data_IF_351803082435
#
_entry.id   IF_351803082435
#
_cell.length_a   1.000
_cell.length_b   1.000
_cell.length_c   1.000
_cell.angle_alpha   90.00
_cell.angle_beta   90.00
_cell.angle_gamma   90.00
#
_symmetry.space_group_name_H-M   'P 1'
#
loop_
_entity.id
_entity.type
_entity.pdbx_description
1 polymer ?
#
# COMPACT_ATOMS: atom_id res chain seq x y z
N UNK A 1 22.19 6.68 -22.31
CA UNK A 1 20.20 7.24 -21.57
C UNK A 1 21.15 6.43 -20.24
N UNK A 2 20.65 7.53 -19.10
CA UNK A 2 20.30 7.26 -17.64
C UNK A 2 19.17 6.21 -17.83
N UNK A 3 18.89 5.40 -16.62
CA UNK A 3 17.14 5.04 -16.21
C UNK A 3 16.12 5.92 -15.83
N UNK A 4 14.94 5.75 -16.43
CA UNK A 4 14.16 6.64 -16.43
C UNK A 4 13.28 5.98 -15.15
N UNK A 5 12.96 6.98 -14.11
CA UNK A 5 12.24 6.90 -13.00
C UNK A 5 10.29 6.33 -13.40
N UNK A 6 9.77 5.43 -12.44
CA UNK A 6 8.39 5.78 -12.66
C UNK A 6 8.05 6.69 -11.82
N UNK A 7 6.63 7.49 -12.32
CA UNK A 7 5.82 8.23 -11.01
C UNK A 7 5.13 7.76 -9.73
N UNK A 8 5.00 6.65 -9.98
CA UNK A 8 3.63 6.19 -8.91
C UNK A 8 4.33 5.25 -7.68
N UNK A 9 3.83 5.97 -6.63
CA UNK A 9 3.89 4.65 -5.20
C UNK A 9 2.45 3.91 -4.90
N UNK A 10 2.50 2.75 -4.42
CA UNK A 10 1.38 2.13 -4.33
C UNK A 10 1.35 1.22 -3.62
N UNK A 11 0.19 0.93 -2.07
CA UNK A 11 0.06 0.16 -1.71
C UNK A 11 -1.90 -0.25 -1.87
N UNK A 12 -1.91 -1.07 -1.31
CA UNK A 12 -2.95 -2.52 -1.20
C UNK A 12 -2.94 -2.52 0.06
N UNK A 13 -4.64 -2.04 0.84
CA UNK A 13 -4.80 -2.39 1.92
C UNK A 13 -6.42 -2.67 2.25
N UNK A 14 -6.67 -3.43 3.28
CA UNK A 14 -7.75 -3.79 3.53
C UNK A 14 -8.83 -2.43 4.69
N UNK A 15 -7.84 -1.50 4.66
CA UNK A 15 -8.61 -0.21 4.91
C UNK A 15 -8.62 0.99 3.78
N UNK A 16 -10.30 1.71 4.23
CA UNK A 16 -11.05 2.42 2.97
C UNK A 16 -10.40 4.08 3.33
N UNK A 17 -9.95 4.00 4.50
CA UNK A 17 -9.17 5.48 4.94
C UNK A 17 -8.08 4.78 6.00
N UNK A 18 -6.99 5.16 5.09
CA UNK A 18 -5.72 4.48 5.93
C UNK A 18 -5.40 5.86 6.78
N UNK A 19 -5.54 6.76 5.77
CA UNK A 19 -5.18 7.88 6.64
C UNK A 19 -6.05 8.76 8.06
N UNK A 20 -7.10 7.96 8.32
CA UNK A 20 -7.54 8.23 9.59
C UNK A 20 -6.75 7.52 11.20
N UNK A 21 -6.10 8.65 11.90
CA UNK A 21 -5.33 8.73 13.26
C UNK A 21 -6.69 7.41 14.17
N UNK A 22 -7.69 8.47 14.10
CA UNK A 22 -8.87 7.77 14.88
C UNK A 22 -8.95 6.15 15.10
N UNK A 23 -8.78 5.09 15.89
CA UNK A 23 -8.83 3.29 16.03
C UNK A 23 -10.35 3.03 16.30
N UNK A 24 -11.37 4.23 16.09
CA UNK A 24 -12.77 4.01 16.68
C UNK A 24 -13.42 3.52 15.56
N UNK A 25 -12.87 3.65 13.84
CA UNK A 25 -13.89 3.25 13.09
C UNK A 25 -13.07 2.09 12.21
N UNK A 26 -14.11 0.47 12.80
CA UNK A 26 -13.63 -0.37 12.34
C UNK A 26 -14.87 -0.17 10.86
N UNK A 27 -14.58 -0.48 9.82
CA UNK A 27 -15.32 -0.73 8.60
C UNK A 27 -14.74 -2.42 7.87
N UNK A 28 -15.96 -2.55 8.40
CA UNK A 28 -15.63 -4.29 7.87
C UNK A 28 -15.59 -3.99 6.64
N UNK A 29 -14.39 -4.88 5.93
CA UNK A 29 -15.12 -5.29 4.40
C UNK A 29 -15.39 -6.70 4.29
N UNK A 30 -16.20 -7.16 3.24
CA UNK A 30 -16.18 -8.05 2.44
C UNK A 30 -14.87 -8.95 2.70
N UNK A 31 -14.83 -10.24 2.39
CA UNK A 31 -13.93 -11.59 2.73
C UNK A 31 -13.47 -11.45 1.10
N UNK A 32 -11.85 -11.07 1.63
CA UNK A 32 -10.98 -10.60 -0.40
C UNK A 32 -11.55 -9.57 -0.85
N UNK A 33 -11.70 -8.21 -0.49
CA UNK A 33 -12.06 -6.87 -0.67
C UNK A 33 -10.88 -6.06 -0.13
N UNK A 34 -10.19 -5.49 -1.03
CA UNK A 34 -9.12 -4.59 -0.83
C UNK A 34 -9.41 -3.37 -1.35
N UNK A 35 -8.78 -2.45 -0.81
CA UNK A 35 -8.55 -0.88 -1.24
C UNK A 35 -6.98 -0.72 -2.01
N UNK A 36 -7.02 0.33 -3.15
CA UNK A 36 -6.27 0.67 -3.74
C UNK A 36 -5.52 1.94 -3.78
N UNK A 37 -4.60 2.54 -3.16
CA UNK A 37 -3.75 3.70 -2.82
C UNK A 37 -2.89 3.85 -3.77
N UNK A 38 -2.95 5.08 -4.59
CA UNK A 38 -1.68 5.51 -5.21
C UNK A 38 -1.19 6.80 -4.59
N UNK A 39 0.30 7.54 -4.99
CA UNK A 39 1.03 8.75 -4.71
C UNK A 39 1.18 9.09 -5.98
N UNK A 40 1.90 9.97 -6.43
CA UNK A 40 1.67 10.69 -7.48
C UNK A 40 3.26 10.73 -8.14
N UNK A 41 4.50 10.41 -6.57
CA UNK A 41 5.87 10.56 -6.82
C UNK A 41 6.28 8.72 -6.59
N UNK A 42 7.12 8.60 -6.98
CA UNK A 42 7.68 7.16 -6.97
C UNK A 42 8.50 7.58 -5.39
N UNK A 43 8.01 6.37 -4.60
CA UNK A 43 8.39 6.48 -2.82
C UNK A 43 7.53 7.36 -2.10
N UNK A 44 6.84 7.86 -2.63
CA UNK A 44 6.39 8.81 -1.69
C UNK A 44 6.04 9.09 -0.07
N UNK A 45 7.14 9.59 0.85
CA UNK A 45 7.09 9.49 2.27
C UNK A 45 5.73 9.78 2.87
N UNK A 46 4.54 11.07 2.57
CA UNK A 46 3.96 11.61 2.77
C UNK A 46 2.44 10.32 2.88
N UNK A 47 2.17 10.18 3.98
CA UNK A 47 0.51 9.63 3.42
C UNK A 47 -0.24 10.44 3.08
N UNK A 48 -0.55 11.47 3.48
CA UNK A 48 -1.81 12.48 2.75
C UNK A 48 -1.42 12.33 1.20
N UNK A 49 -0.10 12.09 0.56
CA UNK A 49 -0.26 11.81 -0.78
C UNK A 49 -0.83 10.81 -1.27
N UNK A 50 -0.96 9.45 -0.46
CA UNK A 50 -1.90 8.08 -1.28
C UNK A 50 -3.43 8.40 -1.35
N UNK A 51 -4.11 8.70 -2.03
CA UNK A 51 -5.60 8.64 -2.57
C UNK A 51 -5.87 7.42 -2.82
N UNK A 52 -7.47 7.20 -2.58
CA UNK A 52 -7.93 5.81 -3.12
C UNK A 52 -8.40 6.04 -4.89
N UNK A 53 -7.64 4.71 -5.11
CA UNK A 53 -8.30 4.51 -6.66
C UNK A 53 -9.41 4.02 -6.73
N UNK A 54 -10.18 4.24 -7.06
CA UNK A 54 -11.93 3.65 -7.17
C UNK A 54 -12.59 3.85 -5.70
N UNK A 55 -13.84 3.89 -6.22
CA UNK A 55 -15.03 4.60 -5.31
C UNK A 55 -15.53 3.59 -4.09
N UNK A 56 -15.22 2.27 -4.55
CA UNK A 56 -15.27 0.83 -3.30
C UNK A 56 -14.32 -0.51 -3.37
N UNK A 57 -13.96 -0.64 -2.57
CA UNK A 57 -13.38 -2.13 -2.22
C UNK A 57 -13.65 -2.68 -3.43
N UNK A 58 -12.83 -4.04 -3.52
CA UNK A 58 -13.36 -4.95 -4.25
C UNK A 58 -11.87 -6.36 -4.11
N UNK A 59 -12.61 -7.65 -4.90
CA UNK A 59 -11.59 -8.54 -5.29
C UNK A 59 -10.80 -8.38 -6.13
N UNK A 60 -10.57 -7.36 -6.97
CA UNK A 60 -9.76 -7.12 -8.00
C UNK A 60 -9.65 -5.95 -8.45
N UNK A 61 -8.36 -5.74 -8.80
CA UNK A 61 -7.92 -4.15 -8.43
C UNK A 61 -8.68 -3.20 -9.79
N UNK A 62 -8.90 -1.83 -9.41
CA UNK A 62 -9.49 -0.79 -10.58
C UNK A 62 -8.69 -0.90 -11.57
N UNK A 63 -9.34 -0.73 -13.05
CA UNK A 63 -8.91 -0.74 -14.34
C UNK A 63 -7.66 0.28 -14.88
N UNK A 64 -8.08 1.23 -13.76
CA UNK A 64 -7.00 2.95 -13.63
C UNK A 64 -6.07 2.09 -12.80
N UNK A 65 -5.97 1.80 -11.90
CA UNK A 65 -4.67 0.93 -10.84
C UNK A 65 -3.92 -0.05 -11.42
N UNK A 66 -4.58 -0.82 -12.62
CA UNK A 66 -4.20 -2.29 -13.27
C UNK A 66 -3.31 -1.25 -14.76
N UNK A 67 -3.44 -0.07 -15.01
CA UNK A 67 -3.10 0.63 -16.26
C UNK A 67 -1.56 1.52 -15.57
N UNK A 68 -1.73 2.38 -14.46
CA UNK A 68 -0.84 2.83 -13.61
C UNK A 68 0.30 1.79 -12.99
N UNK A 69 -0.05 1.08 -12.80
CA UNK A 69 0.85 -0.31 -12.61
C UNK A 69 1.74 -0.95 -13.52
N UNK A 70 1.09 -1.09 -14.77
CA UNK A 70 1.39 -1.94 -16.11
C UNK A 70 2.39 -0.84 -16.76
N UNK A 71 2.37 0.70 -16.90
CA UNK A 71 2.72 1.86 -16.96
C UNK A 71 4.55 1.95 -16.61
N UNK A 72 4.30 1.62 -14.90
CA UNK A 72 5.38 1.73 -14.35
C UNK A 72 6.46 0.40 -14.36
N UNK A 73 6.18 -0.74 -14.44
CA UNK A 73 6.37 -1.80 -14.78
C UNK A 73 7.07 -2.02 -16.04
N UNK A 74 6.47 -1.22 -17.06
CA UNK A 74 7.08 -1.08 -18.55
C UNK A 74 8.05 -0.24 -18.38
N UNK A 75 8.49 0.99 -17.51
CA UNK A 75 9.37 1.97 -17.17
C UNK A 75 10.55 0.97 -16.64
N UNK A 76 10.43 -0.03 -15.57
CA UNK A 76 11.06 -0.65 -14.67
C UNK A 76 11.99 -1.48 -16.04
N UNK A 77 10.86 -2.65 -16.88
CA UNK A 77 11.42 -3.22 -17.89
C UNK A 77 12.50 -2.58 -18.33
N UNK A 78 12.35 -1.45 -19.32
CA UNK A 78 12.96 -0.63 -20.23
C UNK A 78 14.18 -0.16 -19.53
N UNK A 79 14.52 -0.60 -18.05
CA UNK A 79 15.66 0.02 -17.59
C UNK A 79 16.61 -1.52 -16.54
N UNK A 80 15.99 -2.66 -17.29
CA UNK A 80 16.71 -4.05 -17.39
C UNK A 80 16.28 -4.76 -15.86
N UNK A 81 15.03 -4.29 -15.13
CA UNK A 81 14.88 -5.11 -13.76
C UNK A 81 13.62 -5.07 -13.91
N UNK A 82 13.05 -6.36 -14.95
CA UNK A 82 11.33 -6.98 -14.49
C UNK A 82 11.20 -7.23 -13.87
N UNK A 83 11.35 -6.94 -12.58
CA UNK A 83 10.90 -7.32 -11.26
C UNK A 83 10.05 -6.52 -10.63
N UNK A 84 8.85 -6.84 -9.78
CA UNK A 84 7.73 -6.68 -9.26
C UNK A 84 7.99 -6.68 -7.49
N UNK A 85 8.57 -6.47 -6.15
CA UNK A 85 8.64 -6.39 -5.18
C UNK A 85 7.04 -6.07 -4.27
N UNK A 86 6.57 -7.15 -3.64
CA UNK A 86 5.55 -6.58 -2.90
C UNK A 86 6.29 -6.39 -1.61
N UNK A 87 6.31 -5.30 -0.91
CA UNK A 87 6.87 -5.47 1.01
C UNK A 87 5.45 -5.46 1.47
N UNK A 88 5.20 -6.81 2.22
CA UNK A 88 4.15 -7.25 2.60
C UNK A 88 4.39 -6.51 4.53
N UNK A 89 3.64 -5.52 4.97
CA UNK A 89 3.95 -5.35 5.82
C UNK A 89 2.98 -6.45 7.66
N UNK A 90 3.60 -6.27 8.36
CA UNK A 90 3.23 -7.53 9.06
C UNK A 90 2.22 -6.82 10.27
N UNK A 91 1.68 -7.51 10.99
CA UNK A 91 1.07 -7.09 11.86
C UNK A 91 1.07 -6.13 13.00
N UNK A 92 0.28 -5.39 13.39
CA UNK A 92 0.02 -4.65 14.42
C UNK A 92 1.01 -2.89 14.31
N UNK A 93 0.65 -2.57 12.87
CA UNK A 93 1.22 -1.07 12.08
C UNK A 93 -0.29 -0.28 11.73
N UNK A 94 0.22 0.76 11.21
CA UNK A 94 -0.63 1.94 10.86
C UNK A 94 -0.39 1.81 9.34
N UNK A 95 -0.99 2.38 7.99
CA UNK A 95 -0.99 2.67 7.10
C UNK A 95 0.16 3.35 7.03
N UNK A 96 0.70 4.90 8.18
CA UNK A 96 1.89 5.24 7.74
C UNK A 96 2.60 4.60 7.86
N UNK A 97 3.23 3.24 8.65
CA UNK A 97 4.28 2.26 8.64
C UNK A 97 4.32 1.67 7.16
N UNK A 98 3.56 1.75 7.06
CA UNK A 98 3.72 0.83 5.33
C UNK A 98 3.93 1.96 4.18
N UNK A 99 3.82 3.48 4.27
CA UNK A 99 4.18 4.10 3.59
C UNK A 99 5.74 4.48 3.98
N UNK A 100 6.01 4.42 5.30
CA UNK A 100 7.42 4.63 5.27
C UNK A 100 8.50 3.25 5.06
N UNK A 101 7.67 2.16 5.33
CA UNK A 101 8.37 1.27 4.89
C UNK A 101 8.84 0.79 3.48
N UNK A 102 8.09 1.54 2.66
CA UNK A 102 7.72 1.56 1.35
C UNK A 102 8.62 2.42 0.89
N UNK A 103 8.45 3.74 1.51
CA UNK A 103 9.45 4.97 1.12
C UNK A 103 11.12 4.27 1.45
N UNK A 104 11.24 3.80 2.26
CA UNK A 104 12.40 3.58 3.21
C UNK A 104 13.36 2.69 2.20
N UNK A 105 12.72 1.36 2.07
CA UNK A 105 12.78 0.13 1.11
C UNK A 105 13.31 0.42 0.12
N UNK A 106 11.91 1.48 -1.07
CA UNK A 106 11.87 1.48 -2.30
C UNK A 106 13.32 2.93 -3.02
N UNK A 107 13.36 3.93 -2.22
CA UNK A 107 14.10 4.27 -2.04
C UNK A 107 15.74 3.52 -1.66
N UNK A 108 15.84 2.81 -0.67
CA UNK A 108 17.03 2.59 -0.46
C UNK A 108 17.51 1.20 -1.48
N UNK A 109 16.64 0.43 -2.13
CA UNK A 109 16.69 -0.42 -3.15
C UNK A 109 17.46 0.35 -4.47
N UNK A 110 17.02 1.48 -4.69
CA UNK A 110 17.46 2.35 -5.74
C UNK A 110 18.82 3.16 -5.91
N UNK A 111 18.96 3.17 -4.38
CA UNK A 111 20.39 4.23 -4.25
C UNK A 111 21.70 3.19 -3.87
N UNK A 112 21.27 2.34 -3.46
CA UNK A 112 22.15 1.23 -2.65
C UNK A 112 22.82 0.12 -3.68
N UNK A 113 21.42 -0.57 -4.15
CA UNK A 113 21.43 -1.61 -4.77
C UNK A 113 21.35 -1.76 -6.62
N UNK A 114 21.18 0.01 -6.88
CA UNK A 114 21.00 0.05 -8.18
C UNK A 114 19.49 -0.48 -8.72
N UNK A 115 18.76 -0.83 -7.68
CA UNK A 115 17.37 -1.78 -8.23
C UNK A 115 16.23 -0.42 -8.82
N UNK A 116 16.19 -0.41 -10.08
CA UNK A 116 15.07 -0.10 -10.70
C UNK A 116 13.53 -0.26 -11.23
N UNK A 117 13.49 -1.49 -10.24
CA UNK A 117 12.50 -2.49 -10.18
C UNK A 117 11.29 -1.96 -9.70
N UNK A 118 9.83 -2.24 -9.88
CA UNK A 118 8.93 -1.63 -8.87
C UNK A 118 8.75 -2.18 -8.16
N UNK A 119 8.44 -1.69 -6.74
CA UNK A 119 8.40 -1.90 -5.44
C UNK A 119 6.68 -1.47 -5.12
N UNK A 120 6.04 -2.45 -4.34
CA UNK A 120 4.87 -1.83 -3.98
C UNK A 120 4.91 -2.57 -2.60
N UNK A 121 3.68 -1.56 -1.94
CA UNK A 121 3.57 -2.33 -0.33
C UNK A 121 1.68 -2.35 0.13
N UNK A 122 1.61 -3.82 0.45
CA UNK A 122 0.50 -4.69 1.03
C UNK A 122 0.32 -3.99 2.60
N UNK A 123 -0.27 -3.23 3.35
CA UNK A 123 -0.90 -2.85 4.54
C UNK A 123 -2.00 -4.18 5.10
N UNK A 124 -1.73 -5.20 5.87
CA UNK A 124 -2.04 -6.08 5.82
C UNK A 124 -3.12 -5.46 7.40
N UNK A 125 -4.26 -5.46 7.53
CA UNK A 125 -5.02 -5.06 8.83
C UNK A 125 -4.60 -6.02 9.85
N UNK A 126 -3.76 -5.10 10.84
CA UNK A 126 -3.35 -5.75 11.91
C UNK A 126 -4.85 -5.63 12.96
N UNK A 127 -5.09 -7.06 13.27
CA UNK A 127 -6.23 -7.18 14.44
C UNK A 127 -5.74 -7.13 15.70
N UNK A 128 -4.84 -6.57 15.63
CA UNK A 128 -3.72 -6.70 17.14
C UNK A 128 -4.17 -5.22 18.16
N UNK A 129 -5.49 -4.96 17.63
CA UNK A 129 -5.89 -3.86 18.07
C UNK A 129 -7.48 -4.27 19.22
N UNK A 130 -7.19 -6.26 19.48
CA UNK A 130 -8.40 -6.46 19.86
C UNK A 130 -8.19 -6.63 21.65
N UNK A 131 -6.81 -5.79 22.00
CA UNK A 131 -6.64 -5.53 23.46
C UNK A 131 -7.07 -4.80 23.81
N UNK A 132 -7.72 -3.30 22.96
CA UNK A 132 -7.71 -1.83 23.14
C UNK A 132 -9.47 -1.61 23.81
N UNK A 133 -10.28 -2.65 23.34
CA UNK A 133 -11.76 -2.29 23.67
C UNK A 133 -12.37 -3.80 23.99
N UNK A 134 -12.14 -4.55 24.86
CA UNK A 134 -13.14 -5.36 25.65
C UNK A 134 -14.42 -4.37 25.60
N UNK A 135 -15.25 -4.04 24.80
CA UNK A 135 -16.66 -3.63 25.33
C UNK A 135 -17.33 -5.04 26.29
N UNK A 136 -17.79 -4.07 27.41
CA UNK A 136 -17.96 -4.96 28.68
C UNK A 136 -19.25 -5.61 28.45
N UNK A 137 -20.02 -6.13 27.39
CA UNK A 137 -20.87 -6.88 27.01
C UNK A 137 -21.04 -7.95 25.63
N UNK A 138 -20.21 -8.44 25.74
CA UNK A 138 -20.33 -10.16 25.08
C UNK A 138 -20.28 -11.32 26.16
N UNK A 139 -21.42 -11.45 26.35
CA UNK A 139 -22.42 -12.15 26.72
C UNK A 139 -22.00 -13.81 26.66
N UNK A 140 -21.47 -14.63 26.93
CA UNK A 140 -21.25 -15.89 26.23
C UNK A 140 -22.25 -16.70 25.62
N UNK A 141 -22.79 -17.11 24.87
CA UNK A 141 -23.27 -18.19 24.22
C UNK A 141 -23.27 -19.51 24.39
#
# INVERSE_FOLDING_TARGET
>A
MGPRSFANSYILTTRNQPAATTKSQTFPLPNGALWWHTAPNQYDPEVTAYTPVGSQPGASPPQSFLTMIQSDLQIAIANGFPQLTVVVHGLANLFGDSVSELAALGGGLQQYAQYHGLVISFDWPSYDEIESFLPSNYAPL
#
